data_IF_063188686051
#
_entry.id   IF_063188686051
#
_cell.length_a   1.000
_cell.length_b   1.000
_cell.length_c   1.000
_cell.angle_alpha   90.00
_cell.angle_beta   90.00
_cell.angle_gamma   90.00
#
_symmetry.space_group_name_H-M   'P 1'
#
loop_
_entity.id
_entity.type
_entity.pdbx_description
1 polymer ?
#
# COMPACT_ATOMS: atom_id res chain seq x y z
N UNK A 1 11.06 -13.34 12.90
CA UNK A 1 11.13 -14.12 14.35
C UNK A 1 11.70 -13.73 15.15
N UNK A 2 12.95 -12.96 14.97
CA UNK A 2 13.55 -12.28 16.54
C UNK A 2 12.78 -11.20 17.19
N UNK A 3 12.30 -10.36 15.79
CA UNK A 3 11.35 -9.33 16.66
C UNK A 3 10.28 -9.61 17.69
N UNK A 4 8.81 -10.46 16.34
CA UNK A 4 7.61 -10.94 17.58
C UNK A 4 8.61 -11.60 18.68
N UNK A 5 9.31 -12.66 18.50
CA UNK A 5 10.07 -13.25 20.14
C UNK A 5 10.42 -12.29 21.08
N UNK A 6 10.81 -11.27 20.57
CA UNK A 6 11.15 -10.20 21.39
C UNK A 6 9.81 -9.66 22.18
N UNK A 7 9.06 -9.22 21.09
CA UNK A 7 7.67 -8.24 21.51
C UNK A 7 6.82 -9.11 22.57
N UNK A 8 7.03 -10.61 21.87
CA UNK A 8 5.75 -11.56 23.00
C UNK A 8 6.30 -11.78 24.25
N UNK A 9 7.99 -11.92 24.35
CA UNK A 9 8.18 -11.78 25.45
C UNK A 9 7.88 -10.21 26.54
N UNK A 10 7.90 -9.17 26.17
CA UNK A 10 7.55 -7.75 26.58
C UNK A 10 6.12 -7.94 27.08
N UNK A 11 5.48 -8.36 26.03
CA UNK A 11 3.85 -8.44 26.27
C UNK A 11 2.56 -9.59 26.15
N UNK A 12 3.45 -10.53 27.06
CA UNK A 12 2.49 -11.89 27.31
C UNK A 12 1.25 -11.70 26.54
N UNK A 13 1.03 -10.46 27.51
CA UNK A 13 -0.97 -10.27 27.13
C UNK A 13 -1.55 -9.99 25.48
N UNK A 14 -0.47 -9.48 24.56
CA UNK A 14 -0.80 -9.46 23.43
C UNK A 14 -0.72 -10.48 22.52
N UNK A 15 -1.04 -11.78 22.95
CA UNK A 15 -0.79 -13.03 21.69
C UNK A 15 -1.50 -12.93 20.73
N UNK A 16 -2.17 -12.12 20.02
CA UNK A 16 -2.68 -11.43 18.73
C UNK A 16 -2.02 -10.69 18.12
N UNK A 17 -1.54 -9.93 18.55
CA UNK A 17 0.00 -8.93 17.72
C UNK A 17 0.60 -9.19 17.28
N UNK A 18 1.18 -9.66 15.75
CA UNK A 18 1.92 -10.09 15.26
C UNK A 18 2.72 -8.69 14.45
N UNK A 19 3.83 -8.44 14.80
CA UNK A 19 4.93 -7.55 13.62
C UNK A 19 4.86 -7.65 12.79
N UNK A 20 4.63 -7.39 11.35
CA UNK A 20 4.93 -8.02 10.06
C UNK A 20 5.97 -6.97 10.12
N UNK A 21 6.94 -7.37 8.98
CA UNK A 21 7.93 -6.34 8.29
C UNK A 21 7.59 -4.90 7.78
N UNK A 22 6.70 -5.04 7.74
CA UNK A 22 5.85 -3.28 6.65
C UNK A 22 6.02 -2.51 8.58
N UNK A 23 5.41 -2.91 9.39
CA UNK A 23 5.60 -2.38 10.48
C UNK A 23 6.70 -2.57 11.54
N UNK A 24 7.81 -3.12 11.37
CA UNK A 24 9.12 -3.05 11.31
C UNK A 24 10.05 -2.14 10.95
N UNK A 25 9.87 -1.50 9.59
CA UNK A 25 10.13 -0.59 8.91
C UNK A 25 9.70 0.47 9.60
N UNK A 26 8.49 0.68 10.31
CA UNK A 26 8.28 1.72 10.61
C UNK A 26 8.72 2.34 11.48
N UNK A 27 9.04 1.19 12.56
CA UNK A 27 9.52 1.71 13.78
C UNK A 27 11.42 1.73 13.49
N UNK A 28 12.04 0.95 13.08
CA UNK A 28 13.20 1.28 12.24
C UNK A 28 13.60 2.69 11.65
N UNK A 29 12.91 3.28 10.74
CA UNK A 29 12.83 4.50 10.88
C UNK A 29 12.54 5.43 11.91
N UNK A 30 11.82 5.55 12.79
CA UNK A 30 11.69 6.15 13.83
C UNK A 30 12.98 6.23 14.41
N UNK A 31 13.12 5.06 14.77
CA UNK A 31 14.44 4.96 15.69
C UNK A 31 15.56 5.50 14.90
N UNK A 32 15.99 5.41 13.87
CA UNK A 32 17.11 6.10 13.06
C UNK A 32 16.68 5.40 11.71
N UNK A 33 16.27 6.94 11.70
CA UNK A 33 15.82 7.86 10.42
C UNK A 33 17.04 7.66 9.25
N UNK A 34 18.13 7.85 9.89
CA UNK A 34 19.69 8.45 8.64
C UNK A 34 19.85 6.71 8.17
N UNK A 35 19.51 6.06 8.23
CA UNK A 35 19.25 4.62 8.05
C UNK A 35 18.61 3.80 7.04
N UNK A 36 17.21 4.47 7.86
CA UNK A 36 16.14 3.38 6.71
C UNK A 36 15.22 4.30 6.45
N UNK A 37 14.38 3.94 5.45
CA UNK A 37 13.29 4.63 4.42
C UNK A 37 12.43 3.78 5.10
N UNK A 38 10.99 4.91 5.25
CA UNK A 38 9.55 4.61 5.26
C UNK A 38 9.03 3.86 4.16
N UNK A 39 8.30 2.91 4.19
CA UNK A 39 7.74 1.50 3.93
C UNK A 39 6.03 1.89 3.64
N UNK A 40 5.52 2.22 2.72
CA UNK A 40 4.27 1.70 2.60
C UNK A 40 3.77 1.39 1.22
N UNK A 41 3.22 0.13 1.33
CA UNK A 41 3.58 -1.24 0.71
C UNK A 41 2.24 -0.69 -1.03
N UNK A 42 1.19 -0.18 -0.65
CA UNK A 42 0.54 0.38 -1.93
C UNK A 42 1.58 1.55 -2.72
N UNK A 43 2.20 2.68 -1.95
CA UNK A 43 3.05 3.56 -2.51
C UNK A 43 4.57 3.06 -3.18
N UNK A 44 5.47 2.08 -2.37
CA UNK A 44 5.89 1.57 -3.17
C UNK A 44 6.02 0.36 -4.47
N UNK A 45 4.83 -0.23 -4.61
CA UNK A 45 4.40 -0.69 -5.59
C UNK A 45 4.11 -0.03 -6.85
N UNK A 46 3.20 1.20 -6.63
CA UNK A 46 2.82 2.19 -7.13
C UNK A 46 4.05 2.71 -7.92
N UNK A 47 5.26 2.96 -7.24
CA UNK A 47 6.55 3.82 -8.14
C UNK A 47 7.64 2.74 -8.41
N UNK A 48 7.37 1.73 -8.17
CA UNK A 48 8.17 0.27 -8.56
C UNK A 48 7.28 0.19 -10.36
N UNK A 49 6.30 0.37 -9.93
CA UNK A 49 5.27 0.17 -11.52
C UNK A 49 6.03 1.45 -12.62
N UNK A 50 6.28 2.53 -12.00
CA UNK A 50 6.11 3.50 -12.72
C UNK A 50 7.62 3.83 -13.09
N UNK A 51 8.47 3.74 -12.50
CA UNK A 51 10.09 3.02 -12.61
C UNK A 51 10.36 2.17 -13.60
N UNK A 52 9.73 1.13 -13.75
CA UNK A 52 9.95 -0.18 -14.44
C UNK A 52 10.34 -1.14 -13.52
N UNK A 53 10.51 -0.86 -12.04
CA UNK A 53 10.71 -2.08 -11.36
C UNK A 53 10.48 -3.71 -11.74
N UNK A 54 10.65 -4.30 -12.29
CA UNK A 54 9.90 -5.81 -12.04
C UNK A 54 10.14 -6.30 -11.34
N UNK A 55 9.73 -5.32 -9.92
CA UNK A 55 10.29 -6.28 -8.39
C UNK A 55 8.76 -6.24 -7.70
N UNK A 56 8.00 -7.13 -7.64
CA UNK A 56 7.70 -7.31 -6.28
C UNK A 56 8.15 -7.14 -5.35
N UNK A 57 8.34 -6.00 -3.92
CA UNK A 57 9.11 -5.71 -3.51
C UNK A 57 8.54 -6.99 -2.64
N UNK A 58 7.94 -8.06 -2.43
CA UNK A 58 6.58 -8.77 -1.67
C UNK A 58 5.90 -8.05 -0.45
N UNK A 59 5.67 -8.65 0.20
CA UNK A 59 4.76 -8.12 1.50
C UNK A 59 4.59 -9.19 2.72
N UNK A 60 3.84 -8.43 3.69
CA UNK A 60 4.27 -8.80 5.26
C UNK A 60 5.28 -9.22 5.86
N UNK A 61 5.74 -10.76 5.71
CA UNK A 61 6.92 -11.31 5.82
C UNK A 61 7.88 -11.37 5.26
N UNK A 62 7.56 -10.98 4.00
CA UNK A 62 8.43 -11.88 2.80
C UNK A 62 9.06 -10.16 2.11
N UNK A 63 8.78 -9.53 2.77
CA UNK A 63 9.03 -8.35 1.99
C UNK A 63 10.65 -8.20 1.68
N UNK A 64 11.63 -8.16 0.91
CA UNK A 64 12.62 -7.81 0.19
C UNK A 64 12.82 -6.29 0.68
N UNK A 65 12.92 -5.71 1.79
CA UNK A 65 13.49 -4.28 2.07
C UNK A 65 14.70 -3.86 1.49
N UNK A 66 16.36 -4.73 1.10
CA UNK A 66 17.30 -4.26 0.23
C UNK A 66 16.76 -3.92 -1.19
N UNK A 67 15.94 -4.60 -1.58
CA UNK A 67 15.24 -4.15 -2.98
C UNK A 67 14.45 -3.09 -3.05
N UNK A 68 13.66 -2.66 -1.69
CA UNK A 68 13.09 -1.11 -1.63
C UNK A 68 13.79 -0.01 -1.50
N UNK A 69 14.70 -0.61 -0.68
CA UNK A 69 15.85 0.33 -0.51
C UNK A 69 16.56 1.10 -1.68
N UNK A 70 16.97 0.07 -2.44
CA UNK A 70 17.46 0.30 -4.13
C UNK A 70 17.05 1.53 -4.61
N UNK A 71 15.61 1.46 -4.60
CA UNK A 71 14.63 1.93 -5.17
C UNK A 71 14.79 3.60 -4.78
N UNK A 72 14.71 3.75 -3.24
CA UNK A 72 14.44 4.64 -2.78
C UNK A 72 15.77 5.35 -2.85
N UNK A 73 16.90 4.54 -3.09
CA UNK A 73 18.66 5.49 -3.12
C UNK A 73 18.23 5.97 -4.74
N UNK A 74 17.77 5.76 -5.40
CA UNK A 74 17.80 5.98 -7.15
C UNK A 74 16.80 7.00 -7.15
N UNK A 75 15.86 7.10 -6.91
CA UNK A 75 15.31 8.74 -6.45
C UNK A 75 16.12 9.35 -5.61
N UNK A 76 16.84 8.90 -4.78
CA UNK A 76 17.67 10.39 -3.71
C UNK A 76 18.64 10.66 -4.79
N UNK A 77 19.43 9.82 -5.48
CA UNK A 77 20.67 10.08 -6.81
C UNK A 77 20.03 11.12 -7.42
N UNK A 78 18.57 11.02 -7.84
CA UNK A 78 17.77 11.78 -8.76
C UNK A 78 17.81 13.21 -8.42
N UNK A 79 17.27 13.13 -6.96
CA UNK A 79 16.99 14.30 -6.31
C UNK A 79 18.37 15.66 -5.77
N UNK A 80 19.52 15.08 -6.39
CA UNK A 80 20.56 15.71 -6.44
C UNK A 80 20.49 16.68 -7.23
N UNK A 81 20.08 16.18 -8.44
CA UNK A 81 19.70 17.14 -9.87
C UNK A 81 18.99 18.65 -9.49
N UNK A 82 18.21 18.19 -8.43
CA UNK A 82 16.83 19.27 -8.02
C UNK A 82 17.35 19.99 -6.05
N UNK A 83 18.57 20.84 -6.39
CA UNK A 83 19.00 21.69 -4.64
C UNK A 83 18.24 22.02 -4.48
N UNK A 84 16.78 22.74 -5.31
CA UNK A 84 15.65 24.01 -4.91
C UNK A 84 15.01 23.01 -4.12
N UNK A 85 14.76 21.60 -4.92
CA UNK A 85 14.19 20.84 -3.94
C UNK A 85 14.10 20.63 -2.31
N UNK A 86 15.32 20.35 -2.20
CA UNK A 86 16.00 19.93 -1.31
C UNK A 86 16.19 21.00 -0.08
N UNK A 87 16.74 21.89 -0.42
CA UNK A 87 17.11 23.39 0.23
C UNK A 87 15.50 23.92 0.73
N UNK A 88 14.26 23.54 -0.41
CA UNK A 88 13.10 23.60 0.52
C UNK A 88 12.43 22.64 1.61
N UNK A 89 12.74 21.67 1.65
CA UNK A 89 12.36 20.68 1.75
C UNK A 89 12.89 20.89 3.79
N UNK A 90 14.67 20.87 3.79
CA UNK A 90 15.66 21.69 4.97
C UNK A 90 15.42 22.42 5.10
N UNK A 91 14.78 23.43 4.80
CA UNK A 91 13.98 24.49 5.26
C UNK A 91 12.75 24.27 6.39
N UNK A 92 11.57 23.67 5.74
CA UNK A 92 10.35 23.20 6.16
C UNK A 92 10.75 22.01 6.92
N UNK A 93 11.96 21.02 7.07
CA UNK A 93 11.94 20.37 8.13
C UNK A 93 12.24 21.08 9.62
N UNK A 94 13.14 21.81 9.27
CA UNK A 94 13.59 23.04 10.71
C UNK A 94 12.58 23.62 10.83
N UNK A 95 11.77 24.31 10.03
CA UNK A 95 10.40 25.30 11.12
C UNK A 95 9.82 24.67 11.74
N UNK A 96 9.01 23.17 11.27
CA UNK A 96 7.53 22.81 10.74
C UNK A 96 7.83 21.69 12.01
N UNK A 97 9.54 20.81 11.58
CA UNK A 97 9.33 19.09 12.08
C UNK A 97 10.24 19.23 13.11
N UNK A 98 11.21 20.49 13.26
CA UNK A 98 11.77 20.62 14.84
C UNK A 98 12.83 19.37 14.81
N UNK A 99 13.34 19.28 13.45
CA UNK A 99 14.28 18.13 13.08
C UNK A 99 14.94 18.22 11.83
N UNK A 100 15.88 17.96 11.95
CA UNK A 100 16.66 18.01 10.59
C UNK A 100 16.69 16.38 9.93
N UNK A 101 15.95 16.54 8.63
CA UNK A 101 16.24 15.45 7.72
C UNK A 101 17.54 14.92 6.32
N UNK A 102 18.93 15.15 7.37
CA UNK A 102 20.05 15.16 6.76
C UNK A 102 20.17 14.06 5.37
N UNK A 103 20.06 12.45 5.64
CA UNK A 103 19.99 11.69 5.36
C UNK A 103 18.48 11.57 3.95
N UNK A 104 18.15 12.85 3.94
CA UNK A 104 16.81 13.32 2.88
C UNK A 104 15.86 11.68 2.82
N UNK A 105 15.76 11.09 4.05
CA UNK A 105 14.99 9.79 3.97
C UNK A 105 13.84 10.12 3.99
N UNK A 106 13.16 11.35 4.46
CA UNK A 106 11.66 11.60 4.88
C UNK A 106 11.03 12.22 3.46
N UNK A 107 12.04 13.57 2.85
CA UNK A 107 11.86 13.60 1.62
C UNK A 107 11.95 12.76 0.20
N UNK A 108 12.27 11.88 0.83
CA UNK A 108 12.32 10.60 -0.42
C UNK A 108 10.48 10.11 0.06
N UNK A 109 10.47 9.52 1.07
CA UNK A 109 9.12 9.11 1.11
C UNK A 109 7.90 10.37 1.45
N UNK A 110 7.69 11.52 1.49
CA UNK A 110 7.07 12.31 0.98
C UNK A 110 6.74 12.53 -0.40
N UNK A 111 7.93 12.58 -1.37
CA UNK A 111 7.63 12.52 -2.80
C UNK A 111 6.27 11.10 -2.95
N UNK A 112 7.25 10.01 -2.90
CA UNK A 112 6.70 8.77 -3.30
C UNK A 112 5.16 9.05 -2.29
N UNK A 113 4.64 9.31 -1.34
CA UNK A 113 3.60 9.57 -0.37
C UNK A 113 2.57 10.70 -1.39
N UNK A 114 2.89 11.29 -1.78
CA UNK A 114 2.16 13.01 -2.56
C UNK A 114 2.03 12.36 -3.38
N UNK A 115 2.83 11.78 -4.31
CA UNK A 115 2.39 11.20 -6.09
C UNK A 115 2.12 10.22 -6.17
N UNK A 116 2.02 9.37 -5.22
CA UNK A 116 0.46 8.47 -5.26
C UNK A 116 -0.67 8.95 -4.64
N UNK A 117 -0.76 9.91 -3.42
CA UNK A 117 -1.74 10.35 -3.16
C UNK A 117 -3.09 10.94 -3.85
N UNK A 118 -2.12 12.06 -4.50
CA UNK A 118 -2.29 13.43 -5.37
C UNK A 118 -2.07 12.77 -7.03
N UNK A 119 -1.86 11.45 -7.43
CA UNK A 119 -1.82 11.16 -8.31
C UNK A 119 -1.29 11.95 -9.64
N UNK A 120 -0.17 12.46 -8.71
CA UNK A 120 0.87 13.52 -9.97
C UNK A 120 1.77 12.52 -10.29
N UNK A 121 1.33 12.04 -11.61
CA UNK A 121 2.08 11.18 -12.48
C UNK A 121 2.38 12.31 -14.05
N UNK A 122 3.23 11.87 -14.95
CA UNK A 122 3.51 12.43 -15.94
C UNK A 122 2.18 12.29 -17.25
N UNK A 123 1.40 13.02 -17.80
CA UNK A 123 0.54 12.68 -18.32
C UNK A 123 1.19 11.76 -19.65
N UNK A 124 -0.50 10.57 -19.88
CA UNK A 124 -0.44 9.60 -20.28
C UNK A 124 0.16 8.24 -19.53
N UNK A 125 0.40 8.29 -18.41
CA UNK A 125 0.75 7.69 -17.61
C UNK A 125 -0.40 6.89 -16.95
N UNK A 126 -0.53 5.87 -16.90
CA UNK A 126 -1.92 5.28 -16.45
C UNK A 126 -1.15 3.80 -15.12
N UNK A 127 -1.20 4.70 -14.00
CA UNK A 127 -0.70 3.23 -13.26
C UNK A 127 -1.72 1.84 -13.02
N UNK A 128 -0.92 1.26 -13.02
CA UNK A 128 -1.10 -0.46 -12.62
C UNK A 128 -1.84 -0.69 -11.42
N UNK A 129 -2.76 -1.74 -11.39
CA UNK A 129 -3.83 -2.21 -10.56
C UNK A 129 -2.98 -2.50 -9.44
N UNK A 130 -3.44 -2.10 -7.73
CA UNK A 130 -2.02 -2.76 -7.04
C UNK A 130 -2.76 -4.13 -7.14
N UNK A 131 -2.43 -4.95 -6.10
CA UNK A 131 -2.98 -6.38 -5.98
C UNK A 131 -4.04 -6.43 -4.98
N UNK A 132 -4.04 -5.22 -4.05
CA UNK A 132 -5.36 -5.13 -3.24
C UNK A 132 -6.66 -4.63 -4.10
N UNK A 133 -6.58 -3.63 -5.16
CA UNK A 133 -6.99 -3.20 -6.01
C UNK A 133 -7.62 -4.12 -7.15
N UNK A 134 -6.72 -4.95 -7.74
CA UNK A 134 -6.95 -6.41 -8.47
C UNK A 134 -7.75 -7.29 -7.34
N UNK A 135 -7.42 -7.50 -6.45
CA UNK A 135 -8.62 -8.69 -5.23
C UNK A 135 -9.91 -8.16 -4.96
N UNK A 136 -9.95 -6.88 -4.77
CA UNK A 136 -11.16 -6.23 -4.77
C UNK A 136 -12.10 -6.26 -6.53
N UNK A 137 -11.37 -6.01 -7.09
CA UNK A 137 -12.08 -6.26 -8.65
C UNK A 137 -12.74 -7.87 -8.89
N UNK A 138 -11.28 -8.51 -8.87
CA UNK A 138 -12.11 -9.86 -9.20
C UNK A 138 -13.25 -9.81 -7.30
N UNK A 139 -13.32 -9.68 -6.47
CA UNK A 139 -14.26 -9.95 -5.57
C UNK A 139 -15.62 -9.46 -5.95
N UNK A 140 -15.96 -8.32 -6.42
CA UNK A 140 -16.60 -7.25 -6.82
C UNK A 140 -17.04 -8.52 -7.74
N UNK A 141 -16.97 -8.52 -8.56
CA UNK A 141 -16.87 -9.00 -10.47
C UNK A 141 -17.67 -10.76 -9.72
N UNK A 142 -17.08 -11.16 -8.83
CA UNK A 142 -17.33 -12.60 -8.29
C UNK A 142 -19.02 -12.41 -6.98
N UNK A 143 -19.19 -11.29 -6.66
CA UNK A 143 -20.39 -10.82 -5.82
C UNK A 143 -21.52 -10.55 -6.78
N UNK A 144 -21.34 -9.86 -8.10
CA UNK A 144 -22.12 -9.73 -9.15
C UNK A 144 -22.80 -10.57 -9.47
N UNK A 145 -21.59 -11.47 -10.24
CA UNK A 145 -22.35 -12.64 -11.05
C UNK A 145 -23.20 -13.78 -10.02
N UNK A 146 -22.54 -13.84 -8.55
CA UNK A 146 -23.44 -14.25 -7.69
C UNK A 146 -25.13 -13.89 -7.40
N UNK A 147 -25.17 -12.09 -7.47
CA UNK A 147 -26.21 -12.19 -7.75
C UNK A 147 -26.84 -11.55 -8.94
N UNK A 148 -26.30 -12.06 -10.31
CA UNK A 148 -27.22 -12.48 -11.71
C UNK A 148 -27.91 -13.48 -11.41
N UNK A 149 -27.00 -14.57 -10.70
CA UNK A 149 -27.42 -15.85 -10.91
C UNK A 149 -28.86 -15.63 -9.72
N UNK A 150 -28.84 -14.96 -8.85
CA UNK A 150 -29.87 -15.35 -7.60
C UNK A 150 -31.59 -14.52 -8.66
N UNK A 151 -30.89 -12.87 -8.91
CA UNK A 151 -32.24 -12.55 -9.63
C UNK A 151 -33.08 -13.76 -10.72
N UNK A 152 -32.11 -14.24 -11.55
CA UNK A 152 -32.48 -15.36 -12.33
C UNK A 152 -33.31 -16.27 -12.13
N UNK A 153 -32.97 -17.12 -10.88
CA UNK A 153 -33.71 -17.73 -10.05
C UNK A 153 -34.76 -17.18 -9.43
N UNK A 154 -34.87 -16.28 -8.98
CA UNK A 154 -35.79 -15.63 -8.40
C UNK A 154 -36.88 -14.46 -9.82
N UNK A 155 -36.64 -14.52 -11.16
CA UNK A 155 -37.68 -14.68 -12.12
C UNK A 155 -38.06 -15.93 -12.46
N UNK A 156 -37.44 -16.55 -12.35
CA UNK A 156 -37.60 -18.29 -12.92
C UNK A 156 -38.92 -18.47 -11.49
N UNK A 157 -38.83 -18.38 -10.07
CA UNK A 157 -39.65 -19.01 -9.43
C UNK A 157 -41.04 -18.16 -9.47
N UNK A 158 -40.88 -16.56 -10.17
CA UNK A 158 -42.03 -15.61 -10.17
C UNK A 158 -42.72 -16.11 -11.56
N UNK A 159 -42.43 -16.35 -12.47
CA UNK A 159 -42.73 -16.89 -13.82
C UNK A 159 -43.71 -18.21 -13.19
N UNK A 160 -42.95 -19.22 -12.47
CA UNK A 160 -43.78 -20.27 -12.05
C UNK A 160 -44.74 -19.98 -11.41
N UNK A 161 -44.79 -19.24 -10.36
CA UNK A 161 -45.82 -18.41 -9.70
C UNK A 161 -46.94 -18.19 -10.20
N UNK A 162 -46.77 -17.16 -11.58
CA UNK A 162 -47.73 -16.77 -12.04
C UNK A 162 -48.07 -17.36 -12.85
N UNK A 163 -47.69 -18.38 -13.47
CA UNK A 163 -48.34 -19.87 -14.22
C UNK A 163 -49.30 -20.37 -14.01
N UNK A 164 -48.62 -20.86 -12.22
CA UNK A 164 -49.72 -21.65 -11.51
C UNK A 164 -50.14 -20.83 -10.47
N UNK A 165 -51.34 -20.00 -10.33
CA UNK A 165 -51.51 -18.91 -9.58
C UNK A 165 -52.28 -20.05 -7.60
N UNK A 166 -52.93 -20.90 -8.31
CA UNK A 166 -53.28 -21.98 -7.38
C UNK A 166 -52.49 -22.81 -6.24
N UNK A 167 -51.15 -22.77 -6.45
CA UNK A 167 -50.15 -22.79 -5.89
C UNK A 167 -49.29 -21.69 -4.62
N UNK A 168 -50.00 -20.72 -4.93
CA UNK A 168 -49.78 -19.49 -3.76
C UNK A 168 -50.49 -20.17 -2.08
N UNK A 169 -50.02 -20.14 -1.36
CA UNK A 169 -50.26 -20.27 0.29
C UNK A 169 -51.48 -18.96 0.55
N UNK A 170 -52.11 -19.56 1.48
CA UNK A 170 -53.23 -18.35 1.86
C UNK A 170 -52.66 -17.92 2.85
#
# INVERSE_FOLDING_TARGET
DQINGGFRRVFPRMSKYTMNTANAVFFLHLWEPHANYFYQANEAKAWADYFGYEADFGGGTALDLPRYYTMCNDLLHALENYPEIIALHKAYAEQELGGIDDALHLLVYDILHTAYAEQFYPKGYTRGSTSRERAKAVKEKADRAELCIRIGECEQELQELLANPAALPD
#
